data_IF_407941584976
#
_entry.id   IF_407941584976
#
_cell.length_a   1.000
_cell.length_b   1.000
_cell.length_c   1.000
_cell.angle_alpha   90.00
_cell.angle_beta   90.00
_cell.angle_gamma   90.00
#
_symmetry.space_group_name_H-M   'P 1'
#
loop_
_entity.id
_entity.type
_entity.pdbx_description
1 polymer ?
#
# COMPACT_ATOMS: atom_id res chain seq x y z
N UNK A 1 10.49 28.45 4.65
CA UNK A 1 9.11 28.00 4.72
C UNK A 1 9.77 26.21 4.02
N UNK A 2 9.34 25.45 4.48
CA UNK A 2 9.53 24.17 3.29
C UNK A 2 8.53 23.67 2.17
N UNK A 3 9.56 23.83 1.04
CA UNK A 3 9.21 24.13 -0.08
C UNK A 3 7.86 23.20 -0.45
N UNK A 4 6.86 23.84 -0.70
CA UNK A 4 5.39 22.29 -0.93
C UNK A 4 5.79 21.44 -1.66
N UNK A 5 5.76 19.94 -1.43
CA UNK A 5 6.00 18.80 -2.23
C UNK A 5 5.26 19.08 -3.56
N UNK A 6 5.58 18.39 -4.64
CA UNK A 6 4.42 18.53 -5.94
C UNK A 6 3.62 17.13 -5.18
N UNK A 7 2.01 17.27 -6.15
CA UNK A 7 1.62 16.69 -6.09
C UNK A 7 0.65 16.32 -6.97
N UNK A 8 -0.20 14.93 -7.07
CA UNK A 8 -1.01 14.29 -8.11
C UNK A 8 -2.03 14.58 -7.67
N UNK A 9 -3.30 14.84 -8.80
CA UNK A 9 -4.55 15.22 -8.37
C UNK A 9 -5.41 13.82 -8.93
N UNK A 10 -5.85 12.28 -8.03
CA UNK A 10 -6.71 12.04 -8.16
C UNK A 10 -8.03 11.94 -8.98
N UNK A 11 -8.35 11.49 -9.72
CA UNK A 11 -9.94 11.81 -10.24
C UNK A 11 -10.94 12.23 -9.97
N UNK A 12 -11.04 11.84 -8.31
CA UNK A 12 -12.34 12.27 -7.26
C UNK A 12 -11.47 13.78 -6.47
N UNK A 13 -10.74 14.21 -7.06
CA UNK A 13 -10.28 15.44 -6.50
C UNK A 13 -9.08 15.94 -5.62
N UNK A 14 -9.06 14.17 -5.14
CA UNK A 14 -7.38 14.53 -3.82
C UNK A 14 -6.75 14.57 -4.72
N UNK A 15 -5.91 15.31 -3.92
CA UNK A 15 -3.70 14.72 -4.02
C UNK A 15 -3.44 14.81 -3.45
N UNK A 16 -2.34 13.86 -3.88
CA UNK A 16 -1.66 12.78 -3.18
C UNK A 16 0.24 13.53 -3.39
N UNK A 17 1.02 13.70 -2.32
CA UNK A 17 2.13 13.96 -2.92
C UNK A 17 2.91 12.88 -3.59
N UNK A 18 3.83 13.09 -4.55
CA UNK A 18 4.39 12.53 -5.58
C UNK A 18 5.79 11.63 -4.69
N UNK A 19 6.05 12.28 -3.90
CA UNK A 19 7.43 11.60 -3.14
C UNK A 19 6.87 10.82 -1.57
N UNK A 20 6.68 9.87 -1.61
CA UNK A 20 6.72 9.18 -0.28
C UNK A 20 7.94 8.33 0.46
N UNK A 21 7.42 8.21 1.72
CA UNK A 21 8.21 7.07 2.71
C UNK A 21 7.64 5.87 2.69
N UNK A 22 8.55 4.75 1.74
CA UNK A 22 8.45 3.50 1.71
C UNK A 22 8.15 3.18 3.24
N UNK A 23 7.65 2.01 4.49
CA UNK A 23 7.67 1.16 5.40
C UNK A 23 8.32 -0.14 5.02
N UNK A 24 7.86 -0.45 3.87
CA UNK A 24 8.26 -2.32 4.03
C UNK A 24 9.62 -2.66 4.79
N UNK A 25 9.93 -3.87 5.11
CA UNK A 25 10.90 -4.24 6.14
C UNK A 25 11.68 -3.43 6.97
N UNK A 26 11.18 -1.82 7.30
CA UNK A 26 11.54 -1.77 8.25
C UNK A 26 11.06 -1.82 9.58
N UNK A 27 11.91 -2.35 11.24
CA UNK A 27 11.65 -2.73 12.13
C UNK A 27 11.04 -1.46 12.76
N UNK A 28 10.41 -1.90 14.12
CA UNK A 28 9.33 -0.85 14.87
C UNK A 28 10.69 0.03 15.12
N UNK A 29 11.57 -0.15 15.22
CA UNK A 29 12.37 1.08 16.22
C UNK A 29 12.96 2.07 14.63
N UNK A 30 13.46 1.47 13.71
CA UNK A 30 13.84 2.08 12.52
C UNK A 30 12.74 3.01 11.47
N UNK A 31 11.56 1.93 11.97
CA UNK A 31 10.87 2.71 11.24
C UNK A 31 10.25 4.02 11.84
N UNK A 32 9.96 4.14 13.40
CA UNK A 32 9.83 5.13 14.09
C UNK A 32 11.19 6.59 13.94
N UNK A 33 12.26 5.81 14.04
CA UNK A 33 13.17 6.83 13.28
C UNK A 33 13.24 7.98 12.17
N UNK A 34 12.91 6.80 11.09
CA UNK A 34 12.57 7.20 9.49
C UNK A 34 10.90 8.07 9.31
N UNK A 35 10.10 7.70 9.67
CA UNK A 35 8.95 8.99 10.35
C UNK A 35 9.16 9.66 10.90
N UNK A 36 10.01 10.20 11.82
CA UNK A 36 10.51 11.43 12.55
C UNK A 36 10.98 12.55 11.76
N UNK A 37 12.06 11.43 10.59
CA UNK A 37 13.19 12.24 10.24
C UNK A 37 12.40 12.70 9.21
N UNK A 38 11.24 12.03 8.21
CA UNK A 38 11.36 12.38 7.29
C UNK A 38 10.09 13.30 6.81
N UNK A 39 9.35 13.34 8.45
CA UNK A 39 8.33 13.97 8.70
C UNK A 39 9.24 15.55 8.76
N UNK A 40 10.02 15.61 9.54
CA UNK A 40 11.06 16.85 10.07
C UNK A 40 11.31 17.78 8.50
N UNK A 41 11.77 16.29 7.47
CA UNK A 41 12.47 16.83 6.22
C UNK A 41 11.13 17.67 4.97
N UNK A 42 9.94 17.15 5.84
CA UNK A 42 8.87 17.81 5.06
C UNK A 42 8.07 16.76 4.18
N UNK A 43 8.58 15.94 4.32
CA UNK A 43 8.15 14.71 3.56
C UNK A 43 6.53 14.46 4.35
N UNK A 44 5.13 13.94 3.44
CA UNK A 44 3.73 14.29 3.38
C UNK A 44 2.97 12.99 3.15
N UNK A 45 3.87 12.16 2.73
CA UNK A 45 2.98 10.94 1.97
C UNK A 45 4.06 9.37 2.62
N UNK A 46 3.36 9.05 3.60
CA UNK A 46 3.58 7.69 4.05
C UNK A 46 3.33 6.49 3.94
N UNK A 47 3.72 5.35 2.89
CA UNK A 47 3.34 4.45 2.64
C UNK A 47 3.35 2.79 3.61
N UNK A 48 2.62 2.68 3.90
CA UNK A 48 2.70 1.52 4.86
C UNK A 48 1.47 0.44 4.14
N UNK A 49 1.73 -0.89 5.23
CA UNK A 49 0.35 -1.94 5.29
C UNK A 49 0.52 -3.35 6.14
N UNK A 50 -0.86 -3.45 6.72
CA UNK A 50 -0.94 -4.42 7.39
C UNK A 50 0.08 -5.68 7.81
N UNK A 51 0.45 -6.33 6.26
CA UNK A 51 1.31 -6.90 6.21
C UNK A 51 2.80 -6.60 6.35
N UNK A 52 3.23 -5.51 7.20
CA UNK A 52 4.30 -4.74 7.72
C UNK A 52 4.89 -4.86 8.65
N UNK A 53 3.49 -5.14 9.26
CA UNK A 53 3.74 -5.56 10.76
C UNK A 53 4.60 -4.15 11.70
N UNK A 54 4.67 -3.00 11.16
CA UNK A 54 4.90 -1.93 11.92
C UNK A 54 4.13 -0.32 11.84
N UNK A 55 2.69 -0.81 11.79
CA UNK A 55 1.74 0.37 11.41
C UNK A 55 1.69 0.61 12.94
N UNK A 56 1.68 0.13 14.18
CA UNK A 56 1.96 0.72 15.35
C UNK A 56 2.90 1.40 15.97
N UNK A 57 3.99 1.33 15.64
CA UNK A 57 5.18 2.12 15.60
C UNK A 57 5.17 3.60 14.67
N UNK A 58 4.37 3.44 13.31
CA UNK A 58 4.25 4.98 12.56
C UNK A 58 3.07 5.86 13.63
N UNK A 59 1.79 4.49 14.08
CA UNK A 59 0.88 5.45 14.44
C UNK A 59 1.68 6.30 15.77
N UNK A 60 2.07 5.83 16.52
CA UNK A 60 2.68 6.50 17.85
C UNK A 60 3.43 7.65 16.97
N UNK A 61 4.43 7.37 16.41
CA UNK A 61 5.14 8.53 15.58
C UNK A 61 4.30 9.62 15.05
N UNK A 62 3.41 9.91 14.48
CA UNK A 62 2.39 10.68 14.03
C UNK A 62 1.31 10.66 15.19
N UNK A 63 1.07 10.23 16.02
CA UNK A 63 0.30 10.88 17.08
C UNK A 63 0.96 12.02 18.06
N UNK A 64 2.26 11.54 18.39
CA UNK A 64 3.59 12.67 18.22
C UNK A 64 3.48 13.77 17.74
N UNK A 65 3.49 13.69 16.63
CA UNK A 65 3.62 14.81 15.59
C UNK A 65 2.26 16.15 15.73
N UNK A 66 1.16 15.12 15.84
CA UNK A 66 -0.08 15.90 16.25
C UNK A 66 -0.47 16.42 17.43
N UNK A 67 -0.16 15.99 18.25
CA UNK A 67 -0.47 16.26 19.50
C UNK A 67 0.50 17.64 19.64
N UNK A 68 1.38 17.93 19.85
CA UNK A 68 2.78 18.75 19.47
C UNK A 68 2.34 19.74 18.80
N UNK A 69 1.11 19.92 18.28
CA UNK A 69 0.39 20.90 16.65
C UNK A 69 1.33 21.15 15.62
N UNK A 70 2.37 20.31 15.56
CA UNK A 70 3.49 20.68 14.25
C UNK A 70 2.93 20.03 13.16
N UNK A 71 2.01 19.19 13.11
CA UNK A 71 1.20 18.90 11.95
C UNK A 71 0.17 18.56 12.06
N UNK A 72 -1.23 18.69 11.38
CA UNK A 72 -2.26 18.14 11.59
C UNK A 72 -2.61 17.01 10.68
N UNK A 73 -3.32 16.01 11.19
CA UNK A 73 -3.90 15.10 10.09
C UNK A 73 -4.17 15.57 8.85
N UNK A 74 -5.08 15.99 8.47
CA UNK A 74 -4.86 16.84 7.07
C UNK A 74 -3.72 16.66 6.50
N UNK A 75 -2.35 17.28 7.23
CA UNK A 75 -1.04 17.58 6.16
C UNK A 75 -0.46 16.32 5.88
N UNK A 76 -0.84 14.97 6.39
CA UNK A 76 -0.36 14.00 5.75
C UNK A 76 -1.07 12.61 5.36
N UNK A 77 -0.80 12.41 4.07
CA UNK A 77 -1.22 11.55 3.34
C UNK A 77 -1.00 10.12 3.64
N UNK A 78 -1.62 9.45 4.56
CA UNK A 78 -1.54 7.77 4.73
C UNK A 78 -1.91 6.37 3.88
N UNK A 79 -1.24 5.63 3.49
CA UNK A 79 -1.81 4.45 2.87
C UNK A 79 -1.49 3.70 3.57
N UNK A 80 -2.51 2.88 3.24
CA UNK A 80 -2.23 1.21 3.89
C UNK A 80 -2.96 0.34 2.84
N UNK A 81 -2.72 -1.03 3.30
CA UNK A 81 -3.08 -2.01 2.14
C UNK A 81 -3.73 -3.47 2.93
N UNK A 82 -4.74 -3.72 2.69
CA UNK A 82 -5.60 -4.88 2.58
C UNK A 82 -4.60 -6.12 2.23
N UNK A 83 -4.37 -6.96 3.23
CA UNK A 83 -3.41 -8.35 3.45
C UNK A 83 -4.36 -9.37 2.56
N UNK A 84 -3.71 -9.90 1.74
CA UNK A 84 -4.06 -11.11 0.91
C UNK A 84 -4.91 -12.10 1.79
N UNK A 85 -4.75 -12.13 3.10
CA UNK A 85 -5.43 -13.03 3.85
C UNK A 85 -6.82 -12.66 4.33
N UNK A 86 -6.63 -11.49 3.98
CA UNK A 86 -8.28 -10.54 3.91
C UNK A 86 -9.00 -10.23 2.57
N UNK A 87 -8.91 -10.84 1.57
CA UNK A 87 -8.88 -10.93 0.08
C UNK A 87 -10.61 -11.32 0.04
N UNK A 88 -11.24 -11.17 1.08
CA UNK A 88 -12.75 -11.41 1.38
C UNK A 88 -13.34 -10.24 1.76
N UNK A 89 -15.13 -10.02 0.95
CA UNK A 89 -15.45 -9.08 1.28
C UNK A 89 -16.03 -8.91 2.49
N UNK A 90 -16.32 -10.02 3.11
CA UNK A 90 -16.70 -9.73 4.73
C UNK A 90 -15.22 -9.45 5.49
N UNK A 91 -13.83 -9.41 5.24
CA UNK A 91 -12.63 -9.09 5.91
C UNK A 91 -12.44 -7.96 5.57
N UNK A 92 -12.74 -7.46 4.76
CA UNK A 92 -12.23 -5.82 4.09
C UNK A 92 -12.18 -4.86 5.44
N UNK A 93 -13.60 -4.51 6.18
CA UNK A 93 -13.88 -3.96 7.16
C UNK A 93 -12.39 -4.09 8.57
N UNK A 94 -12.60 -5.42 8.77
CA UNK A 94 -12.16 -5.98 10.04
C UNK A 94 -10.60 -5.28 9.98
N UNK A 95 -10.12 -5.87 8.36
CA UNK A 95 -8.83 -5.35 8.03
C UNK A 95 -8.29 -3.89 8.33
N UNK A 96 -9.36 -2.64 7.86
CA UNK A 96 -9.29 -1.62 7.56
C UNK A 96 -9.12 -0.98 9.20
N UNK A 97 -10.36 -1.75 10.04
CA UNK A 97 -10.32 -1.36 11.38
C UNK A 97 -9.00 -1.58 12.18
N UNK A 98 -8.33 -2.93 12.09
CA UNK A 98 -6.83 -3.07 12.48
C UNK A 98 -5.87 -1.89 12.59
N UNK A 99 -5.90 -2.00 10.95
CA UNK A 99 -5.13 -0.66 10.38
C UNK A 99 -5.47 1.02 10.76
N UNK A 100 -6.17 1.01 11.27
CA UNK A 100 -6.76 2.56 11.58
C UNK A 100 -6.22 2.40 13.74
N UNK A 101 -6.85 1.41 13.89
CA UNK A 101 -6.46 0.99 15.52
C UNK A 101 -4.76 1.10 15.71
N UNK A 102 -3.55 0.42 14.64
CA UNK A 102 -2.70 0.43 14.73
C UNK A 102 -2.43 1.47 14.80
N UNK A 103 -2.58 2.51 13.68
CA UNK A 103 -1.92 3.89 13.20
C UNK A 103 -2.64 4.65 14.36
N UNK A 104 -3.65 4.51 14.87
CA UNK A 104 -4.38 5.52 15.55
C UNK A 104 -5.05 6.82 14.90
N UNK A 105 -5.80 6.73 13.90
CA UNK A 105 -6.22 7.30 12.96
C UNK A 105 -7.81 6.92 12.58
N UNK A 106 -8.80 7.82 12.76
CA UNK A 106 -10.14 7.71 12.24
C UNK A 106 -10.31 7.13 10.62
N UNK A 107 -8.93 7.65 9.79
CA UNK A 107 -9.34 7.22 8.60
C UNK A 107 -7.85 7.49 7.65
N UNK A 108 -7.71 6.61 6.70
CA UNK A 108 -6.46 6.93 5.72
C UNK A 108 -7.18 7.49 4.44
N UNK A 109 -5.87 7.86 3.82
CA UNK A 109 -6.05 8.68 2.22
C UNK A 109 -5.99 7.93 1.18
N UNK A 110 -5.87 6.23 1.33
CA UNK A 110 -5.83 5.42 0.32
C UNK A 110 -5.84 4.10 0.98
N UNK A 111 -6.58 3.31 0.48
CA UNK A 111 -6.70 2.06 0.78
C UNK A 111 -6.00 1.29 -0.41
N UNK A 112 -5.37 0.10 -0.77
CA UNK A 112 -5.08 -0.65 -1.80
C UNK A 112 -5.72 -1.98 -1.55
N UNK A 113 -5.97 -2.67 -2.05
CA UNK A 113 -6.11 -4.38 -2.18
C UNK A 113 -4.23 -4.11 -2.24
N UNK A 114 -3.74 -5.37 -1.80
CA UNK A 114 -2.19 -5.54 -2.08
C UNK A 114 -2.01 -6.75 -2.70
N UNK A 115 -2.53 -7.98 -2.90
CA UNK A 115 -2.34 -8.34 -4.26
C UNK A 115 -3.97 -8.74 -4.84
N UNK A 116 -3.26 -9.14 -5.99
CA UNK A 116 -4.94 -10.00 -6.59
C UNK A 116 -4.67 -11.13 -6.21
N UNK A 117 -4.36 -11.79 -5.27
CA UNK A 117 -4.71 -13.19 -5.03
C UNK A 117 -4.70 -13.12 -3.39
N UNK A 118 -5.92 -14.02 -3.33
CA UNK A 118 -6.12 -14.28 -1.54
C UNK A 118 -5.72 -15.61 -0.90
N UNK A 119 -4.91 -15.51 0.20
CA UNK A 119 -4.56 -16.33 0.33
C UNK A 119 -5.88 -16.81 2.00
N UNK A 120 -5.89 -17.96 1.95
CA UNK A 120 -6.61 -18.86 3.35
C UNK A 120 -6.29 -18.72 4.39
N UNK A 121 -7.28 -17.57 5.19
CA UNK A 121 -7.59 -17.44 6.36
C UNK A 121 -7.05 -18.58 7.32
N UNK A 122 -6.14 -18.36 7.88
CA UNK A 122 -5.24 -19.19 9.34
C UNK A 122 -5.13 -18.71 10.46
N UNK A 123 -5.58 -17.04 10.59
CA UNK A 123 -5.52 -16.21 11.37
C UNK A 123 -4.98 -14.61 11.22
N UNK A 124 -4.98 -13.66 12.18
CA UNK A 124 -4.25 -12.62 11.62
C UNK A 124 -2.87 -12.33 11.59
N UNK A 125 -2.43 -13.57 12.00
CA UNK A 125 -0.96 -13.33 12.93
C UNK A 125 0.22 -14.16 11.38
N UNK A 126 -1.04 -14.82 10.38
CA UNK A 126 -0.81 -15.80 9.84
C UNK A 126 -0.52 -15.16 8.38
N UNK A 127 0.54 -14.22 7.99
CA UNK A 127 0.11 -13.36 6.66
C UNK A 127 0.44 -14.26 5.55
N UNK A 128 1.72 -15.11 5.59
CA UNK A 128 1.87 -15.95 4.57
C UNK A 128 1.93 -17.56 5.09
N UNK A 129 -0.12 -18.24 4.67
CA UNK A 129 -0.38 -19.41 5.40
C UNK A 129 0.72 -20.73 4.36
N UNK A 130 1.09 -21.48 4.84
CA UNK A 130 1.90 -22.53 4.12
C UNK A 130 1.15 -23.86 4.49
N UNK A 131 1.29 -24.52 3.23
CA UNK A 131 0.24 -26.02 3.69
C UNK A 131 1.94 -27.17 4.15
N UNK A 132 1.62 -28.62 4.29
CA UNK A 132 2.82 -29.35 4.46
C UNK A 132 4.05 -29.25 4.02
N UNK A 133 4.00 -29.06 2.50
CA UNK A 133 4.79 -29.17 1.29
C UNK A 133 5.30 -27.59 1.52
N UNK A 134 5.19 -26.90 2.23
CA UNK A 134 5.94 -25.56 2.44
C UNK A 134 4.95 -24.54 0.84
N UNK A 135 4.18 -25.14 0.43
CA UNK A 135 3.39 -24.34 -0.80
C UNK A 135 2.68 -23.11 0.19
N UNK A 136 2.09 -22.24 -0.92
CA UNK A 136 1.75 -20.91 -0.39
C UNK A 136 0.14 -21.69 -0.45
N UNK A 137 -0.61 -21.74 0.67
CA UNK A 137 -2.45 -21.87 0.52
C UNK A 137 -3.17 -20.96 0.18
N UNK A 138 -3.32 -20.60 -1.16
CA UNK A 138 -3.74 -19.53 -1.96
C UNK A 138 -5.62 -20.28 -1.94
N UNK A 139 -6.43 -18.91 -1.78
CA UNK A 139 -7.40 -18.85 -1.71
C UNK A 139 -8.78 -18.55 -2.95
N UNK A 140 -8.56 -19.58 -3.66
CA UNK A 140 -9.37 -20.03 -4.91
C UNK A 140 -10.07 -19.15 -5.46
N UNK A 141 -11.09 -18.90 -4.04
CA UNK A 141 -12.38 -18.33 -3.74
C UNK A 141 -12.75 -17.28 -4.01
N UNK A 142 -11.95 -16.42 -4.23
CA UNK A 142 -11.73 -14.92 -4.01
C UNK A 142 -12.04 -14.11 -5.31
N UNK A 143 -13.16 -13.91 -4.55
CA UNK A 143 -14.08 -12.45 -6.10
C UNK A 143 -13.45 -11.55 -6.05
N UNK A 144 -12.88 -10.67 -6.88
CA UNK A 144 -12.30 -9.62 -7.08
C UNK A 144 -13.44 -8.21 -7.20
N UNK A 145 -14.79 -9.10 -7.20
CA UNK A 145 -15.94 -8.22 -8.18
C UNK A 145 -16.44 -7.47 -6.64
N UNK A 146 -17.12 -8.34 -5.63
CA UNK A 146 -17.18 -8.60 -4.40
C UNK A 146 -16.51 -7.87 -3.54
N UNK A 147 -15.02 -8.07 -3.46
CA UNK A 147 -13.77 -7.61 -2.66
C UNK A 147 -14.04 -6.25 -2.97
N UNK A 148 -14.31 -5.60 -4.21
CA UNK A 148 -14.02 -3.98 -4.79
C UNK A 148 -15.45 -3.68 -4.20
N UNK A 149 -16.23 -4.19 -4.17
CA UNK A 149 -17.79 -3.98 -3.70
C UNK A 149 -17.19 -3.50 -1.92
N UNK A 150 -16.86 -4.18 -1.37
CA UNK A 150 -16.92 -3.93 0.00
C UNK A 150 -15.31 -2.85 0.79
N UNK A 151 -14.57 -2.75 -0.53
CA UNK A 151 -13.74 -1.52 -1.02
C UNK A 151 -14.56 -0.13 -0.84
N UNK A 152 -15.43 -0.14 -1.91
CA UNK A 152 -16.37 1.06 -1.88
C UNK A 152 -16.94 1.15 -0.53
N UNK A 153 -17.48 0.07 0.08
CA UNK A 153 -18.22 0.67 0.95
C UNK A 153 -17.16 1.39 2.76
N UNK A 154 -16.02 1.17 2.30
CA UNK A 154 -15.22 1.55 3.14
C UNK A 154 -14.69 3.68 3.05
N UNK A 155 -14.71 3.46 1.99
CA UNK A 155 -15.20 5.00 1.08
C UNK A 155 -16.30 5.68 1.85
N UNK A 156 -17.86 5.06 1.43
CA UNK A 156 -19.02 5.88 2.00
C UNK A 156 -18.75 6.11 3.56
N UNK A 157 -18.27 4.79 4.40
CA UNK A 157 -18.47 4.86 5.75
C UNK A 157 -17.12 6.55 6.23
N UNK A 158 -16.44 6.51 5.28
CA UNK A 158 -15.36 7.98 5.49
C UNK A 158 -14.32 6.75 5.91
N UNK A 159 -13.85 5.38 6.55
CA UNK A 159 -12.62 4.84 6.47
C UNK A 159 -11.73 5.51 5.77
N UNK A 160 -12.00 5.56 4.50
CA UNK A 160 -10.61 6.07 3.65
C UNK A 160 -10.97 7.20 2.59
N UNK A 161 -10.32 7.69 2.40
CA UNK A 161 -11.02 8.91 1.41
C UNK A 161 -10.65 8.28 -0.06
N UNK A 162 -10.08 7.27 -0.22
CA UNK A 162 -9.53 6.89 -1.79
C UNK A 162 -9.31 5.30 -1.67
N UNK A 163 -9.64 4.54 -2.81
CA UNK A 163 -9.25 2.95 -3.39
C UNK A 163 -8.16 2.92 -4.31
N UNK A 164 -7.80 2.05 -4.26
CA UNK A 164 -6.53 1.37 -5.49
C UNK A 164 -6.47 0.07 -5.07
N UNK A 165 -5.63 -0.25 -6.31
CA UNK A 165 -4.87 -1.53 -6.26
C UNK A 165 -3.37 -1.31 -6.35
N UNK A 166 -3.03 -2.77 -5.62
CA UNK A 166 -1.40 -3.10 -6.06
C UNK A 166 -1.36 -4.17 -6.57
N UNK A 167 -0.31 -4.60 -7.65
CA UNK A 167 0.11 -5.53 -8.25
C UNK A 167 -0.86 -5.96 -9.23
N UNK A 168 -1.73 -5.22 -9.85
CA UNK A 168 -2.76 -5.77 -10.40
C UNK A 168 -2.15 -5.34 -12.14
N UNK A 169 -2.66 -6.43 -12.98
CA UNK A 169 -2.34 -6.51 -14.36
C UNK A 169 -3.43 -5.45 -15.36
N UNK A 170 -3.46 -5.17 -16.07
CA UNK A 170 -4.38 -4.06 -16.78
C UNK A 170 -5.37 -5.64 -17.29
N UNK A 171 -5.81 -6.61 -17.39
CA UNK A 171 -6.79 -7.64 -17.53
C UNK A 171 -8.03 -7.23 -15.89
N UNK A 172 -7.55 -7.53 -15.00
CA UNK A 172 -7.79 -7.30 -13.62
C UNK A 172 -8.19 -5.66 -13.63
N UNK A 173 -7.41 -4.83 -13.72
CA UNK A 173 -7.92 -3.82 -13.49
C UNK A 173 -8.80 -3.24 -14.40
N UNK A 174 -9.62 -3.67 -15.13
CA UNK A 174 -10.34 -3.41 -16.27
C UNK A 174 -11.84 -4.38 -15.84
N UNK A 175 -11.54 -5.56 -15.60
CA UNK A 175 -12.57 -6.15 -14.97
C UNK A 175 -13.39 -5.55 -13.68
N UNK A 176 -12.39 -4.88 -13.03
CA UNK A 176 -12.61 -3.91 -12.11
C UNK A 176 -13.68 -3.19 -12.56
N UNK A 177 -12.85 -2.11 -13.32
CA UNK A 177 -13.42 -0.76 -13.43
C UNK A 177 -15.09 -1.04 -14.20
N UNK A 178 -15.25 -1.82 -15.03
CA UNK A 178 -16.38 -2.41 -15.68
C UNK A 178 -17.52 -2.65 -14.62
N UNK A 179 -17.06 -2.93 -13.57
CA UNK A 179 -18.20 -3.32 -12.49
C UNK A 179 -18.63 -2.11 -11.44
N UNK A 180 -17.45 -1.12 -11.03
CA UNK A 180 -16.85 -0.40 -10.08
C UNK A 180 -17.86 1.16 -10.39
N UNK A 181 -18.12 1.26 -8.59
CA UNK A 181 -19.28 2.42 -8.60
C UNK A 181 -18.27 3.54 -8.48
N UNK A 182 -17.46 3.07 -7.71
CA UNK A 182 -16.25 4.37 -7.36
C UNK A 182 -14.92 3.60 -8.15
N UNK A 183 -14.03 4.49 -9.23
CA UNK A 183 -12.88 3.62 -10.10
C UNK A 183 -12.04 3.79 -8.90
N UNK A 184 -11.14 3.13 -9.11
CA UNK A 184 -9.89 2.84 -8.69
C UNK A 184 -8.81 4.32 -8.66
N UNK A 185 -8.27 5.00 -7.57
CA UNK A 185 -7.60 6.33 -7.53
C UNK A 185 -6.29 6.10 -8.48
N UNK A 186 -5.67 4.52 -7.37
CA UNK A 186 -4.46 4.60 -7.55
C UNK A 186 -3.98 3.14 -8.00
N UNK A 187 -2.82 2.89 -8.66
CA UNK A 187 -2.24 1.09 -9.03
C UNK A 187 -1.02 1.84 -8.45
N UNK A 188 -0.76 0.75 -7.58
CA UNK A 188 0.51 0.77 -6.50
C UNK A 188 1.15 -0.52 -7.69
N UNK A 189 2.64 -0.42 -8.28
CA UNK A 189 3.23 -1.69 -8.99
C UNK A 189 4.94 -1.10 -8.92
N UNK A 190 5.48 -2.33 -9.04
CA UNK A 190 7.13 -2.29 -8.67
C UNK A 190 7.14 -1.06 -10.51
N UNK A 191 8.36 -0.03 -10.58
CA UNK A 191 8.42 0.80 -11.37
C UNK A 191 9.62 1.09 -11.22
N UNK A 192 10.77 0.43 -12.15
CA UNK A 192 12.29 1.25 -12.13
C UNK A 192 12.55 1.19 -13.40
N UNK A 193 14.34 1.85 -13.83
CA UNK A 193 14.92 1.81 -14.59
C UNK A 193 13.98 0.31 -15.85
N UNK A 194 14.77 -0.45 -15.28
CA UNK A 194 14.81 -2.20 -15.60
C UNK A 194 13.34 -2.06 -16.08
N UNK A 195 12.92 -1.95 -15.34
CA UNK A 195 10.90 -2.58 -15.22
C UNK A 195 10.42 -1.54 -15.54
N UNK A 196 10.19 -0.94 -16.34
CA UNK A 196 9.64 0.29 -17.05
C UNK A 196 8.14 -0.11 -17.02
N UNK A 197 6.99 -0.83 -17.35
CA UNK A 197 5.77 -1.31 -17.62
C UNK A 197 5.13 -0.46 -18.67
N UNK A 198 5.67 0.29 -19.37
CA UNK A 198 5.35 1.15 -20.13
C UNK A 198 3.32 1.12 -20.90
N UNK A 199 3.04 -0.62 -21.35
CA UNK A 199 1.84 -0.21 -21.64
C UNK A 199 0.84 -0.50 -20.45
N UNK A 200 0.89 -1.00 -18.97
CA UNK A 200 0.33 -1.45 -17.82
C UNK A 200 0.01 0.39 -17.58
N UNK A 201 1.20 1.44 -17.74
CA UNK A 201 1.42 2.68 -17.21
C UNK A 201 0.47 3.68 -17.88
N UNK A 202 0.62 3.21 -19.44
CA UNK A 202 -0.36 4.12 -20.58
C UNK A 202 -1.72 3.66 -20.65
N UNK A 203 -2.37 2.16 -20.10
CA UNK A 203 -3.18 1.71 -19.77
C UNK A 203 -4.37 2.74 -18.60
N UNK A 204 -3.21 2.78 -17.19
CA UNK A 204 -3.95 3.38 -16.25
C UNK A 204 -4.19 4.51 -16.34
N UNK A 205 -3.27 5.13 -17.24
CA UNK A 205 -3.51 6.86 -17.76
C UNK A 205 -4.91 7.08 -18.69
N UNK A 206 -5.17 5.99 -19.36
CA UNK A 206 -6.35 5.82 -20.52
C UNK A 206 -7.40 5.81 -19.59
N UNK A 207 -7.40 5.46 -18.16
CA UNK A 207 -8.90 5.19 -17.44
C UNK A 207 -8.49 6.34 -16.18
N UNK A 208 -7.81 7.26 -16.63
CA UNK A 208 -7.51 8.45 -15.10
C UNK A 208 -7.39 7.66 -13.92
N UNK A 209 -6.10 6.46 -13.61
CA UNK A 209 -5.66 5.89 -12.70
C UNK A 209 -4.46 6.34 -12.46
N UNK A 210 -3.63 6.67 -11.64
CA UNK A 210 -2.30 7.74 -10.89
C UNK A 210 -1.74 5.89 -10.61
N UNK A 211 -0.59 6.14 -11.26
CA UNK A 211 0.47 4.94 -11.00
C UNK A 211 1.49 5.03 -10.01
N UNK A 212 2.02 4.82 -8.94
CA UNK A 212 2.60 5.16 -8.02
C UNK A 212 3.90 4.16 -8.12
N UNK A 213 4.69 4.22 -8.18
CA UNK A 213 5.99 3.13 -7.78
C UNK A 213 6.55 2.68 -6.63
N UNK A 214 5.90 1.71 -6.55
CA UNK A 214 7.60 1.02 -5.13
C UNK A 214 8.78 0.08 -6.15
N UNK A 215 9.91 0.04 -5.33
CA UNK A 215 11.03 -0.10 -5.84
C UNK A 215 11.28 0.86 -6.74
N UNK A 216 11.48 2.15 -6.65
CA UNK A 216 12.11 2.57 -8.19
C UNK A 216 13.40 2.65 -8.30
N UNK A 217 14.00 2.31 -7.18
CA UNK A 217 16.00 2.01 -7.43
C UNK A 217 15.77 0.99 -7.08
N UNK A 218 15.39 -0.04 -7.44
CA UNK A 218 15.38 -1.72 -7.52
C UNK A 218 15.16 -2.24 -6.35
N UNK A 219 15.42 -1.65 -4.82
CA UNK A 219 14.80 -2.38 -3.59
C UNK A 219 16.52 -3.07 -3.25
N UNK A 220 17.69 -2.11 -2.50
CA UNK A 220 18.54 -2.76 -2.44
C UNK A 220 18.63 -3.36 -0.88
N UNK A 221 17.88 -3.37 -0.09
CA UNK A 221 17.34 -4.67 0.78
C UNK A 221 16.93 -5.81 0.37
N UNK A 222 16.16 -5.75 -0.97
CA UNK A 222 15.68 -7.35 -1.44
C UNK A 222 17.10 -8.20 -1.88
N UNK A 223 18.02 -8.08 -2.09
CA UNK A 223 19.86 -8.55 -2.15
C UNK A 223 19.47 -9.34 -0.77
N UNK A 224 19.46 -9.05 0.54
CA UNK A 224 19.39 -9.78 1.54
C UNK A 224 18.49 -10.66 1.78
N UNK A 225 16.92 -10.55 1.30
CA UNK A 225 16.31 -11.48 1.19
C UNK A 225 16.08 -12.39 0.31
N UNK A 226 16.84 -12.12 -0.80
CA UNK A 226 17.06 -13.42 -1.84
C UNK A 226 18.38 -14.36 -1.22
N UNK A 227 18.76 -13.59 -1.16
CA UNK A 227 20.10 -14.85 -0.45
C UNK A 227 19.65 -15.38 0.77
N UNK A 228 19.09 -14.72 1.80
CA UNK A 228 18.35 -15.32 2.77
C UNK A 228 17.61 -16.50 2.74
N UNK A 229 17.09 -16.36 1.18
CA UNK A 229 16.28 -17.88 0.73
C UNK A 229 16.72 -18.58 -0.38
N UNK A 230 18.45 -18.55 -0.27
CA UNK A 230 18.94 -19.40 -1.14
C UNK A 230 19.35 -19.31 -2.13
N UNK A 231 18.81 -18.02 -3.05
CA UNK A 231 18.60 -17.81 -3.97
C UNK A 231 19.83 -16.86 -5.13
N UNK A 232 20.05 -16.86 -5.95
CA UNK A 232 21.40 -15.99 -6.09
C UNK A 232 21.16 -14.74 -6.35
N UNK A 233 21.47 -13.57 -6.34
CA UNK A 233 21.18 -12.17 -6.36
C UNK A 233 21.33 -11.78 -7.75
N UNK A 234 21.11 -11.38 -8.74
CA UNK A 234 21.20 -11.24 -10.34
C UNK A 234 22.27 -9.77 -9.91
N UNK A 235 23.23 -9.96 -10.87
CA UNK A 235 24.71 -9.15 -10.76
C UNK A 235 24.22 -7.39 -11.22
N UNK A 236 22.53 -7.11 -11.02
CA UNK A 236 22.50 -6.14 -11.70
C UNK A 236 22.11 -5.05 -10.46
N UNK A 237 23.08 -5.27 -9.19
CA UNK A 237 23.03 -4.40 -7.93
C UNK A 237 24.66 -3.77 -8.16
N UNK A 238 25.46 -4.10 -9.35
CA UNK A 238 26.35 -3.64 -9.21
C UNK A 238 26.44 -2.05 -10.59
N UNK A 239 25.03 -1.72 -10.96
CA UNK A 239 25.03 -0.69 -11.91
C UNK A 239 24.09 0.57 -11.30
N UNK A 240 24.43 0.48 -9.90
CA UNK A 240 23.64 1.79 -9.15
C UNK A 240 24.65 2.34 -8.14
#
# INVERSE_FOLDING_TARGET
>A
MPKQLSSVTFHNGRKMPIVELGTWQSPPEEVTAAVDVALEMGYRHIDTAFMYQNEAAIGKTLKKWFDSGKLKREDVFIVTKLPPIGNRAESVEKFLTKSLEALQLDYVDLYLIHLPVGFQYKGDDNLWPRGEAGEFLVDTSTDLISLWKAMEAQVDTGRTRSIGLSNFNSRQIARIVKSARIRPANLQVELNVYFQQRELVAFCRALDITVCAYAPIGSPGLASVIKARGAEVPEVSSLI
#
